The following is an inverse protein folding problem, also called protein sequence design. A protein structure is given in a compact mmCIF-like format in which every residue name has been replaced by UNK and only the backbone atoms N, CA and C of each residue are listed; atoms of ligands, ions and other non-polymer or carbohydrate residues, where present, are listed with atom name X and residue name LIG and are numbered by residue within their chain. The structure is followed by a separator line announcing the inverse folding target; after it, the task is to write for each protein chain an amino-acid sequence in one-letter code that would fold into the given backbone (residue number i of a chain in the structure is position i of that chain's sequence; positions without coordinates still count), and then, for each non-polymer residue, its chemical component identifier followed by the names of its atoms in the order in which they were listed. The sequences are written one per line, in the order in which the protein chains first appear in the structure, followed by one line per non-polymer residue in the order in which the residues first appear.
data_IF_519568206487
#
_entry.id   IF_519568206487
#
_cell.length_a   1.000
_cell.length_b   1.000
_cell.length_c   1.000
_cell.angle_alpha   90.00
_cell.angle_beta   90.00
_cell.angle_gamma   90.00
#
_symmetry.space_group_name_H-M   'P 1'
#
loop_
_entity.id
_entity.type
_entity.pdbx_description
1 polymer ?
#
# COMPACT_ATOMS: atom_id res chain seq x y z
N UNK A 1 -15.91 -54.44 44.67
CA UNK A 1 -14.65 -52.68 44.57
C UNK A 1 -14.18 -53.65 43.37
N UNK A 2 -13.16 -53.09 42.46
CA UNK A 2 -13.75 -51.53 42.09
C UNK A 2 -14.44 -51.07 41.40
N UNK A 3 -15.38 -49.56 40.83
CA UNK A 3 -15.51 -48.55 41.09
C UNK A 3 -13.84 -47.82 40.64
N UNK A 4 -14.71 -46.78 39.88
CA UNK A 4 -13.70 -45.28 39.55
C UNK A 4 -13.64 -45.42 37.95
N UNK A 5 -13.96 -44.39 37.31
CA UNK A 5 -13.75 -43.05 37.25
C UNK A 5 -14.61 -42.16 36.30
N UNK A 6 -15.74 -41.38 36.58
CA UNK A 6 -15.68 -40.16 35.98
C UNK A 6 -16.70 -40.59 34.05
N UNK A 7 -17.51 -40.38 34.02
CA UNK A 7 -18.90 -39.89 32.98
C UNK A 7 -18.94 -38.67 33.51
N UNK A 8 -18.60 -37.99 33.96
CA UNK A 8 -19.10 -36.39 34.25
C UNK A 8 -18.57 -35.01 33.86
N UNK A 9 -17.65 -34.95 32.99
CA UNK A 9 -16.65 -33.97 31.76
C UNK A 9 -17.96 -33.99 31.28
N UNK A 10 -18.33 -34.73 30.51
CA UNK A 10 -19.17 -34.04 29.53
C UNK A 10 -20.36 -32.92 29.80
N UNK A 11 -21.17 -33.69 30.70
CA UNK A 11 -22.42 -32.81 30.93
C UNK A 11 -22.32 -31.60 31.90
N UNK A 12 -20.44 -31.70 32.37
CA UNK A 12 -19.94 -29.99 32.96
C UNK A 12 -20.04 -29.27 32.02
N UNK A 13 -19.11 -29.72 31.11
CA UNK A 13 -19.05 -28.68 29.72
C UNK A 13 -20.21 -28.11 29.09
N UNK A 14 -21.20 -28.80 28.88
CA UNK A 14 -22.24 -28.48 28.68
C UNK A 14 -23.66 -27.64 29.57
N UNK A 15 -23.09 -28.00 30.74
CA UNK A 15 -23.60 -27.23 31.77
C UNK A 15 -23.40 -25.65 31.67
N UNK A 16 -21.60 -25.75 31.46
CA UNK A 16 -20.68 -24.20 31.45
C UNK A 16 -21.20 -23.48 30.28
N UNK A 17 -21.52 -24.20 29.29
CA UNK A 17 -21.90 -23.85 28.29
C UNK A 17 -23.32 -22.95 27.98
N UNK A 18 -24.09 -23.78 28.73
CA UNK A 18 -25.35 -23.26 28.94
C UNK A 18 -25.67 -21.85 30.00
N UNK A 19 -24.69 -22.34 30.75
CA UNK A 19 -24.88 -20.88 31.99
C UNK A 19 -24.32 -20.02 31.49
N UNK A 20 -23.08 -19.84 30.06
CA UNK A 20 -22.20 -18.95 29.49
C UNK A 20 -22.94 -18.55 28.35
N UNK A 21 -23.94 -19.09 27.51
CA UNK A 21 -24.58 -18.69 26.78
C UNK A 21 -25.88 -17.98 26.98
N UNK A 22 -26.03 -17.98 28.28
CA UNK A 22 -27.61 -17.91 28.60
C UNK A 22 -27.81 -16.70 29.98
N UNK A 23 -27.27 -15.47 30.25
CA UNK A 23 -27.73 -14.61 31.55
C UNK A 23 -26.65 -13.58 31.73
N UNK A 24 -26.08 -12.90 31.37
CA UNK A 24 -25.51 -11.79 32.12
C UNK A 24 -26.29 -10.54 31.26
N UNK A 25 -27.27 -9.62 32.13
CA UNK A 25 -28.40 -8.97 31.12
C UNK A 25 -28.20 -7.30 30.42
N UNK A 26 -29.08 -7.71 29.80
CA UNK A 26 -28.90 -6.15 29.19
C UNK A 26 -29.57 -4.97 29.84
N UNK A 27 -27.99 -4.23 30.11
CA UNK A 27 -27.85 -3.26 30.47
C UNK A 27 -29.13 -2.48 29.20
N UNK A 28 -29.75 -1.53 29.49
CA UNK A 28 -30.59 -0.56 28.90
C UNK A 28 -29.52 0.59 28.94
N UNK A 29 -28.89 0.63 27.75
CA UNK A 29 -28.10 1.31 27.00
C UNK A 29 -29.25 2.05 26.54
N UNK A 30 -29.75 3.34 26.88
CA UNK A 30 -31.18 4.46 26.18
C UNK A 30 -30.17 4.69 24.72
N UNK A 31 -30.94 3.75 23.38
CA UNK A 31 -30.82 4.27 22.52
C UNK A 31 -30.58 5.37 22.31
N UNK A 32 -29.30 5.95 22.67
CA UNK A 32 -28.86 7.13 21.04
C UNK A 32 -29.01 6.28 19.93
N UNK A 33 -29.80 6.94 19.29
CA UNK A 33 -29.86 6.76 17.86
C UNK A 33 -29.14 7.17 17.19
N UNK A 34 -28.14 5.78 17.08
CA UNK A 34 -26.97 6.04 15.97
C UNK A 34 -27.56 6.98 14.94
N UNK A 35 -27.62 8.44 14.85
CA UNK A 35 -27.24 9.58 13.83
C UNK A 35 -26.84 8.35 12.30
N UNK A 36 -27.65 7.97 11.90
CA UNK A 36 -27.14 7.16 10.51
C UNK A 36 -26.41 8.83 9.69
N UNK A 37 -25.28 8.62 9.95
CA UNK A 37 -24.34 9.70 9.50
C UNK A 37 -24.37 9.34 8.30
N UNK A 38 -25.27 10.49 7.60
CA UNK A 38 -24.98 9.91 5.82
C UNK A 38 -23.55 10.04 5.25
N UNK A 39 -23.26 9.28 4.93
CA UNK A 39 -22.23 9.05 4.84
C UNK A 39 -21.66 10.22 3.56
N UNK A 40 -20.82 10.87 3.23
CA UNK A 40 -20.59 11.90 2.16
C UNK A 40 -20.79 10.96 1.10
N UNK A 41 -21.55 11.72 0.14
CA UNK A 41 -21.72 11.18 -1.35
C UNK A 41 -19.68 10.67 -1.89
N UNK A 42 -19.47 9.26 -2.29
CA UNK A 42 -18.27 9.13 -2.68
C UNK A 42 -18.56 9.16 -3.96
N UNK A 43 -17.43 9.11 -4.29
CA UNK A 43 -16.83 8.86 -6.23
C UNK A 43 -15.57 8.15 -6.15
N UNK A 44 -16.21 7.51 -7.50
CA UNK A 44 -15.21 6.17 -7.71
C UNK A 44 -13.82 7.46 -8.56
N UNK A 45 -12.85 7.54 -8.04
CA UNK A 45 -11.81 8.05 -9.14
C UNK A 45 -11.29 6.87 -10.16
N UNK A 46 -10.68 5.29 -9.58
CA UNK A 46 -10.36 4.49 -10.01
C UNK A 46 -11.66 3.36 -10.09
N UNK A 47 -11.99 3.40 -11.40
CA UNK A 47 -13.05 2.46 -11.50
C UNK A 47 -12.70 1.25 -12.42
N UNK A 48 -12.59 -0.09 -12.28
CA UNK A 48 -12.18 -0.99 -13.27
C UNK A 48 -12.98 -1.27 -14.06
N UNK A 49 -12.33 -1.57 -15.51
CA UNK A 49 -12.76 -1.36 -16.81
C UNK A 49 -13.30 -0.16 -16.99
N UNK A 50 -13.28 0.71 -16.61
CA UNK A 50 -13.92 2.11 -16.67
C UNK A 50 -13.26 3.43 -17.33
N UNK A 51 -12.23 3.24 -16.08
CA UNK A 51 -11.47 4.40 -15.90
C UNK A 51 -10.38 4.36 -16.93
N UNK A 52 -10.05 5.10 -18.13
CA UNK A 52 -9.55 5.08 -19.49
C UNK A 52 -8.04 5.18 -18.64
N UNK A 53 -7.15 5.18 -18.48
CA UNK A 53 -5.38 4.97 -18.33
C UNK A 53 -4.91 5.69 -19.42
N UNK A 54 -4.21 6.70 -19.42
CA UNK A 54 -3.03 7.06 -20.60
C UNK A 54 -1.99 6.39 -20.49
N UNK A 55 -1.39 5.73 -21.31
CA UNK A 55 -0.19 5.18 -21.73
C UNK A 55 0.44 5.51 -22.95
N UNK A 56 1.83 5.75 -23.16
CA UNK A 56 2.55 5.93 -24.83
C UNK A 56 1.47 6.68 -25.74
N UNK A 57 0.72 7.53 -25.28
CA UNK A 57 -0.03 8.24 -26.55
C UNK A 57 -1.26 6.92 -27.36
N UNK A 58 -1.47 5.97 -26.10
CA UNK A 58 -3.12 5.09 -26.15
C UNK A 58 -3.73 5.10 -24.79
N UNK A 59 -4.86 4.83 -24.99
CA UNK A 59 -5.35 4.59 -23.51
C UNK A 59 -6.06 2.83 -23.32
N UNK A 60 -6.05 2.36 -21.97
CA UNK A 60 -6.36 1.33 -21.60
C UNK A 60 -6.99 1.31 -20.39
N UNK A 61 -7.64 0.57 -20.15
CA UNK A 61 -8.84 0.52 -18.63
C UNK A 61 -8.05 -0.40 -18.44
N UNK A 62 -7.87 -0.28 -17.02
CA UNK A 62 -7.54 -1.37 -15.83
C UNK A 62 -8.14 -2.71 -15.56
N UNK A 63 -8.09 -4.09 -15.16
CA UNK A 63 -8.99 -5.13 -14.96
C UNK A 63 -9.37 -4.78 -13.15
N UNK A 64 -8.68 -4.20 -12.64
CA UNK A 64 -8.60 -3.68 -10.92
C UNK A 64 -7.62 -2.87 -10.49
N UNK A 65 -7.99 -2.10 -9.49
CA UNK A 65 -7.08 -0.57 -9.08
C UNK A 65 -6.98 -0.99 -7.34
N UNK A 66 -5.83 -0.95 -6.73
CA UNK A 66 -5.44 -1.69 -5.52
C UNK A 66 -4.17 -0.67 -4.75
N UNK A 67 -3.84 -0.76 -3.83
CA UNK A 67 -3.10 0.20 -2.82
C UNK A 67 -3.25 1.93 -3.47
N UNK A 68 -3.97 2.20 -2.88
CA UNK A 68 -4.40 4.11 -2.70
C UNK A 68 -3.46 4.65 -2.06
N UNK A 69 -3.10 6.33 -2.84
CA UNK A 69 -2.24 6.75 -1.98
C UNK A 69 -2.64 8.08 -2.48
N UNK A 70 -2.31 9.02 -1.50
CA UNK A 70 -3.27 10.17 -2.26
C UNK A 70 -1.89 11.65 -1.63
N UNK A 71 -1.44 12.74 -2.27
CA UNK A 71 -0.87 13.69 -2.21
C UNK A 71 -1.16 15.63 -2.65
N UNK A 72 -1.50 16.26 -1.79
CA UNK A 72 -1.31 17.77 -2.27
C UNK A 72 -0.13 18.51 -2.07
N UNK A 73 -0.14 18.85 -3.68
CA UNK A 73 1.32 19.87 -4.08
C UNK A 73 0.83 20.66 -4.87
N UNK A 74 1.37 22.35 -4.78
CA UNK A 74 1.29 23.35 -5.41
C UNK A 74 -0.47 23.65 -5.99
N UNK A 75 -1.32 23.27 -5.01
CA UNK A 75 -2.74 23.20 -5.94
C UNK A 75 -3.41 22.24 -6.37
N UNK A 76 -2.18 20.83 -6.45
CA UNK A 76 -3.33 20.21 -7.17
C UNK A 76 -3.03 18.70 -5.99
N UNK A 77 -4.26 18.32 -6.25
CA UNK A 77 -4.17 17.31 -5.59
C UNK A 77 -4.54 15.28 -6.38
N UNK A 78 -3.11 14.81 -5.85
CA UNK A 78 -2.85 13.42 -6.70
C UNK A 78 -3.16 12.39 -6.18
N UNK A 79 -3.87 11.64 -6.84
CA UNK A 79 -4.85 10.28 -6.51
C UNK A 79 -3.67 9.04 -7.08
N UNK A 80 -3.37 8.11 -6.31
CA UNK A 80 -2.23 7.21 -7.13
C UNK A 80 -3.16 5.57 -6.71
N UNK A 81 -2.73 4.46 -7.18
CA UNK A 81 -3.43 3.49 -7.05
C UNK A 81 -2.54 2.71 -8.18
N UNK A 82 -2.31 1.22 -7.71
CA UNK A 82 -1.70 0.33 -8.68
C UNK A 82 -2.51 0.10 -9.45
N UNK A 83 -2.64 0.01 -10.97
CA UNK A 83 -3.52 -0.36 -11.93
C UNK A 83 -3.10 -1.91 -12.56
N UNK A 84 -3.84 -2.74 -12.28
CA UNK A 84 -3.65 -4.00 -12.60
C UNK A 84 -4.21 -4.53 -14.25
N UNK A 85 -3.82 -4.86 -14.57
CA UNK A 85 -4.00 -6.16 -15.89
C UNK A 85 -3.95 -7.44 -15.78
N UNK A 86 -4.76 -8.41 -15.84
CA UNK A 86 -4.45 -9.68 -15.34
C UNK A 86 -3.68 -10.38 -16.61
N UNK A 87 -2.74 -11.12 -16.04
CA UNK A 87 -1.92 -11.98 -17.07
C UNK A 87 -2.94 -13.30 -17.47
N UNK A 88 -2.79 -13.47 -19.18
CA UNK A 88 -3.86 -14.57 -19.77
C UNK A 88 -3.28 -15.41 -20.81
N UNK A 89 -1.47 -15.58 -20.17
CA UNK A 89 -1.16 -16.49 -21.29
C UNK A 89 -2.09 -17.82 -21.64
N UNK A 90 -2.79 -18.44 -22.54
CA UNK A 90 -3.30 -19.82 -21.95
C UNK A 90 -2.26 -21.05 -22.53
N UNK A 91 -0.59 -20.59 -22.83
CA UNK A 91 0.00 -21.70 -22.64
C UNK A 91 0.61 -21.80 -21.59
N UNK A 92 0.80 -20.73 -20.61
CA UNK A 92 1.75 -20.67 -19.12
C UNK A 92 0.64 -19.72 -18.30
N UNK A 93 0.00 -20.97 -17.56
CA UNK A 93 -0.93 -19.91 -16.39
C UNK A 93 -0.27 -19.77 -15.59
N UNK A 94 -0.34 -18.44 -15.29
CA UNK A 94 0.63 -18.12 -13.95
C UNK A 94 -0.73 -17.54 -13.57
N UNK A 95 -1.83 -18.45 -13.19
CA UNK A 95 -3.17 -18.08 -12.59
C UNK A 95 -3.27 -17.32 -11.13
N UNK A 96 -3.60 -16.26 -11.37
CA UNK A 96 -4.05 -14.94 -10.03
C UNK A 96 -2.25 -14.24 -10.47
N UNK A 97 -1.98 -14.32 -11.05
CA UNK A 97 -1.01 -12.81 -11.34
C UNK A 97 -1.39 -11.90 -11.93
N UNK A 98 -0.90 -10.61 -12.02
CA UNK A 98 -1.46 -8.94 -12.49
C UNK A 98 -0.43 -8.55 -13.25
N UNK A 99 -0.25 -7.89 -14.04
CA UNK A 99 0.95 -7.16 -14.88
C UNK A 99 0.21 -5.84 -13.90
N UNK A 100 1.03 -4.83 -13.19
CA UNK A 100 0.77 -3.48 -12.21
C UNK A 100 2.01 -1.98 -12.85
N UNK A 101 0.81 -1.49 -13.17
CA UNK A 101 1.70 -0.11 -13.09
C UNK A 101 1.24 0.63 -12.07
N UNK A 102 2.24 1.74 -11.83
CA UNK A 102 1.35 2.98 -11.04
C UNK A 102 0.87 4.47 -12.13
N UNK A 103 -0.71 4.19 -11.56
CA UNK A 103 -1.21 5.09 -12.22
C UNK A 103 -1.91 6.84 -11.39
N UNK A 104 -2.15 7.78 -11.49
CA UNK A 104 -2.51 9.13 -11.18
C UNK A 104 -3.24 9.44 -11.93
N UNK A 105 -4.52 9.97 -10.90
CA UNK A 105 -5.63 11.03 -11.42
C UNK A 105 -5.14 12.34 -10.71
N UNK A 106 -5.14 13.39 -11.38
CA UNK A 106 -4.84 14.40 -11.25
C UNK A 106 -5.82 15.57 -10.89
N UNK A 107 -6.66 16.09 -9.92
CA UNK A 107 -7.73 17.09 -9.20
C UNK A 107 -7.00 18.56 -8.88
N UNK A 108 -7.96 19.39 -9.85
CA UNK A 108 -7.85 20.58 -9.24
C UNK A 108 -8.25 20.37 -7.34
N UNK A 109 -7.15 21.22 -6.35
CA UNK A 109 -7.54 20.99 -5.03
C UNK A 109 -8.15 22.21 -4.56
N UNK A 110 -8.36 23.00 -5.41
CA UNK A 110 -9.17 24.69 -5.02
C UNK A 110 -10.48 24.40 -5.65
N UNK A 111 -11.08 23.29 -6.32
CA UNK A 111 -12.46 23.03 -6.96
C UNK A 111 -13.10 22.63 -5.43
N UNK A 112 -14.52 23.04 -5.59
CA UNK A 112 -15.40 22.17 -4.83
C UNK A 112 -16.20 21.04 -5.35
N UNK A 113 -16.26 19.89 -4.08
CA UNK A 113 -16.73 19.42 -4.19
C UNK A 113 -18.03 18.74 -4.94
N UNK A 114 -18.48 19.02 -5.52
CA UNK A 114 -19.28 19.31 -6.86
C UNK A 114 -18.78 19.29 -8.37
N UNK A 115 -17.89 20.39 -7.99
CA UNK A 115 -17.29 20.63 -9.51
C UNK A 115 -16.24 18.76 -9.30
N UNK A 116 -15.34 18.73 -8.77
CA UNK A 116 -14.94 17.50 -8.73
C UNK A 116 -15.65 16.51 -8.85
N UNK A 117 -17.17 15.51 -8.28
CA UNK A 117 -17.36 15.24 -8.92
C UNK A 117 -18.34 14.71 -10.13
N UNK A 118 -18.50 16.12 -10.52
CA UNK A 118 -18.43 16.57 -12.05
C UNK A 118 -17.65 16.07 -12.95
N UNK A 119 -16.38 16.66 -12.95
CA UNK A 119 -15.24 16.09 -13.52
C UNK A 119 -14.90 14.74 -13.89
N UNK A 120 -14.98 13.63 -12.55
CA UNK A 120 -14.77 12.18 -12.06
C UNK A 120 -15.86 11.98 -13.20
N UNK A 121 -17.11 11.84 -12.90
CA UNK A 121 -18.58 11.37 -13.24
C UNK A 121 -18.17 11.85 -15.37
N UNK A 122 -17.56 13.02 -16.03
CA UNK A 122 -17.51 13.03 -16.95
C UNK A 122 -16.96 12.74 -18.26
N UNK A 123 -17.17 11.93 -19.07
CA UNK A 123 -16.67 11.58 -19.77
C UNK A 123 -15.01 11.51 -20.69
N UNK A 124 -14.66 12.66 -20.14
CA UNK A 124 -12.97 13.61 -19.73
C UNK A 124 -11.86 13.15 -18.80
N UNK A 125 -12.67 12.11 -17.51
CA UNK A 125 -12.17 11.88 -16.75
C UNK A 125 -10.74 10.60 -17.12
N UNK A 126 -9.92 10.83 -17.26
CA UNK A 126 -8.32 9.61 -16.66
C UNK A 126 -7.67 9.72 -16.20
N UNK A 127 -7.05 8.81 -15.92
CA UNK A 127 -5.67 8.27 -15.39
C UNK A 127 -4.55 8.58 -16.09
N UNK A 128 -3.48 8.66 -15.48
CA UNK A 128 -2.11 8.54 -16.33
C UNK A 128 -1.70 7.47 -15.86
N UNK A 129 -0.29 7.17 -16.80
CA UNK A 129 0.69 6.00 -16.01
C UNK A 129 1.15 6.71 -16.04
N UNK A 130 1.98 6.92 -14.51
CA UNK A 130 3.24 7.29 -13.87
C UNK A 130 4.41 6.60 -13.64
N UNK A 131 4.68 4.98 -13.30
CA UNK A 131 5.38 4.24 -13.19
C UNK A 131 4.87 3.13 -14.06
N UNK A 132 5.58 2.84 -15.22
CA UNK A 132 5.26 1.26 -15.99
C UNK A 132 6.57 0.47 -16.12
N UNK A 133 5.49 -0.73 -15.77
CA UNK A 133 6.63 -2.03 -16.15
C UNK A 133 6.40 -2.58 -17.13
N UNK A 134 7.09 -4.20 -17.63
CA UNK A 134 6.95 -4.71 -18.81
C UNK A 134 5.76 -5.30 -18.64
N UNK A 135 4.92 -5.23 -19.92
CA UNK A 135 3.65 -6.07 -19.93
C UNK A 135 3.76 -6.96 -21.44
N UNK A 136 4.80 -8.27 -21.08
CA UNK A 136 4.99 -9.59 -22.18
C UNK A 136 4.39 -10.28 -21.86
N UNK A 137 4.20 -11.13 -22.80
CA UNK A 137 3.85 -12.63 -22.52
C UNK A 137 4.56 -13.77 -21.76
N UNK A 138 5.95 -13.47 -22.08
CA UNK A 138 6.97 -14.32 -21.41
C UNK A 138 7.19 -13.46 -19.65
N UNK A 139 7.06 -12.16 -19.64
CA UNK A 139 7.82 -10.81 -18.71
C UNK A 139 6.29 -10.57 -18.40
N UNK A 140 6.20 -10.20 -16.60
CA UNK A 140 5.44 -9.90 -16.20
C UNK A 140 5.74 -8.99 -15.06
N UNK A 141 6.10 -7.75 -15.29
CA UNK A 141 6.57 -6.54 -14.75
C UNK A 141 5.35 -6.17 -13.79
N UNK A 142 5.87 -5.46 -12.70
CA UNK A 142 4.90 -5.39 -11.54
C UNK A 142 5.69 -4.18 -10.74
N UNK A 143 4.67 -3.42 -10.39
CA UNK A 143 5.03 -1.78 -9.25
C UNK A 143 3.76 -2.32 -8.41
N UNK A 144 4.25 -1.69 -7.45
CA UNK A 144 3.17 -2.02 -5.97
C UNK A 144 3.68 -0.73 -5.12
N UNK A 145 2.94 -0.27 -4.17
CA UNK A 145 2.51 0.26 -3.01
C UNK A 145 3.35 1.70 -3.21
N UNK A 146 2.05 2.46 -4.18
CA UNK A 146 2.99 3.79 -4.33
C UNK A 146 2.32 4.33 -2.98
N UNK A 147 3.89 5.11 -2.29
CA UNK A 147 3.71 5.69 -0.94
C UNK A 147 4.20 6.86 -1.45
N UNK A 148 3.70 8.22 -1.15
CA UNK A 148 3.81 9.51 -1.52
C UNK A 148 3.64 10.25 -0.14
N UNK A 149 4.58 11.21 -0.43
CA UNK A 149 4.57 12.49 0.49
C UNK A 149 5.08 14.00 -0.33
N UNK A 150 4.25 14.85 0.41
CA UNK A 150 4.23 16.33 -0.67
C UNK A 150 4.92 17.23 0.13
N UNK A 151 5.75 18.55 -0.35
CA UNK A 151 6.46 19.39 0.06
C UNK A 151 6.20 20.75 -0.98
N UNK A 152 5.49 21.58 -0.60
CA UNK A 152 5.87 23.02 -1.04
C UNK A 152 4.88 22.75 -2.57
N UNK A 153 5.77 22.40 -3.83
CA UNK A 153 4.92 22.17 -5.05
C UNK A 153 5.50 21.06 -5.66
N UNK A 154 5.89 20.15 -4.60
CA UNK A 154 6.45 18.94 -5.11
C UNK A 154 5.86 17.74 -4.60
N UNK A 155 5.97 16.33 -5.26
CA UNK A 155 5.36 15.58 -4.86
C UNK A 155 6.50 14.01 -4.61
N UNK A 156 6.90 13.51 -4.44
CA UNK A 156 7.55 12.34 -3.82
C UNK A 156 7.01 10.96 -3.92
N UNK A 157 7.22 9.80 -4.60
CA UNK A 157 6.51 9.13 -5.32
C UNK A 157 7.66 8.04 -4.91
N UNK A 158 7.39 7.24 -3.75
CA UNK A 158 8.21 5.64 -3.50
C UNK A 158 7.43 4.41 -3.93
N UNK A 159 7.85 3.70 -5.20
CA UNK A 159 7.32 2.96 -5.46
C UNK A 159 8.14 1.24 -5.45
N UNK A 160 7.84 0.25 -4.90
CA UNK A 160 8.42 -1.35 -5.14
C UNK A 160 8.05 -1.73 -6.28
N UNK A 161 9.07 -2.30 -7.06
CA UNK A 161 8.62 -3.04 -8.41
C UNK A 161 9.45 -4.48 -8.40
N UNK A 162 9.22 -5.11 -9.24
CA UNK A 162 9.93 -6.79 -9.42
C UNK A 162 9.80 -7.55 -11.10
N UNK A 163 10.08 -7.86 -11.31
CA UNK A 163 9.67 -8.74 -12.82
C UNK A 163 9.84 -10.08 -12.51
N UNK A 164 8.57 -10.59 -13.31
CA UNK A 164 8.87 -12.27 -13.74
C UNK A 164 9.44 -12.46 -14.62
N UNK A 165 9.63 -13.43 -15.02
CA UNK A 165 10.76 -13.92 -16.32
C UNK A 165 10.01 -15.61 -16.51
N UNK A 166 9.58 -15.58 -17.43
CA UNK A 166 8.95 -17.25 -17.39
C UNK A 166 10.65 -17.83 -18.70
N UNK A 167 10.66 -18.95 -17.86
CA UNK A 167 11.80 -19.82 -18.05
C UNK A 167 11.44 -20.52 -19.08
N UNK A 168 11.32 -20.91 -20.56
CA UNK A 168 11.19 -21.65 -21.46
C UNK A 168 11.40 -23.16 -21.80
N UNK A 169 12.71 -23.54 -21.21
CA UNK A 169 13.80 -24.26 -20.62
C UNK A 169 12.99 -25.36 -19.47
N UNK A 170 13.11 -24.50 -18.57
CA UNK A 170 12.72 -25.35 -17.39
C UNK A 170 11.54 -25.76 -16.55
N UNK A 171 10.59 -24.54 -17.63
CA UNK A 171 9.26 -24.50 -17.83
C UNK A 171 8.63 -23.45 -15.96
N UNK A 172 9.36 -23.15 -16.07
CA UNK A 172 8.99 -22.03 -14.41
C UNK A 172 8.95 -20.84 -14.64
N UNK A 173 8.42 -20.38 -13.64
CA UNK A 173 8.86 -18.50 -13.81
C UNK A 173 9.69 -17.90 -12.51
N UNK A 174 10.72 -17.63 -12.64
CA UNK A 174 11.82 -16.38 -12.45
C UNK A 174 11.66 -15.46 -11.67
N UNK A 175 11.30 -15.15 -10.50
CA UNK A 175 11.19 -14.24 -10.17
C UNK A 175 12.99 -13.18 -10.18
N UNK A 176 12.92 -11.76 -10.86
CA UNK A 176 14.13 -10.79 -10.78
C UNK A 176 14.18 -10.55 -9.25
N UNK A 177 15.14 -9.55 -9.23
CA UNK A 177 15.53 -8.79 -8.37
C UNK A 177 14.24 -7.72 -7.96
N UNK A 178 14.09 -7.76 -6.55
CA UNK A 178 13.18 -6.18 -5.97
C UNK A 178 14.19 -4.82 -6.42
N UNK A 179 13.10 -4.25 -6.87
CA UNK A 179 13.77 -2.28 -7.11
C UNK A 179 12.91 -1.75 -5.99
N UNK A 180 13.21 -0.66 -5.60
CA UNK A 180 12.39 0.97 -5.00
C UNK A 180 13.38 1.70 -5.50
N UNK A 181 12.06 3.13 -6.33
CA UNK A 181 12.26 3.60 -7.02
C UNK A 181 11.84 5.30 -6.26
N UNK A 182 12.59 5.75 -6.34
CA UNK A 182 11.98 7.36 -6.15
C UNK A 182 11.57 8.18 -7.64
N UNK A 183 10.44 8.62 -7.11
CA UNK A 183 9.60 9.89 -8.42
C UNK A 183 9.92 10.98 -7.74
N UNK A 184 10.25 11.88 -8.70
CA UNK A 184 10.15 13.36 -7.83
C UNK A 184 8.98 14.13 -9.13
N UNK A 185 7.94 14.46 -8.59
CA UNK A 185 7.23 15.28 -9.37
C UNK A 185 6.96 16.52 -8.83
N UNK A 186 7.06 17.44 -9.51
CA UNK A 186 6.86 18.82 -9.98
C UNK A 186 5.11 19.79 -10.47
N UNK A 187 4.11 20.26 -9.47
CA UNK A 187 3.01 20.65 -9.94
C UNK A 187 3.18 22.14 -10.88
N UNK A 188 2.11 21.70 -11.51
CA UNK A 188 2.22 22.98 -13.01
C UNK A 188 1.24 23.64 -12.88
N UNK A 189 1.10 24.94 -13.18
CA UNK A 189 0.27 25.92 -13.54
C UNK A 189 -1.15 25.16 -14.22
N UNK A 190 -0.51 24.31 -15.41
CA UNK A 190 -1.79 23.06 -15.70
C UNK A 190 -3.03 22.48 -15.17
N UNK A 191 -2.62 22.23 -13.37
CA UNK A 191 -3.11 21.25 -12.55
C UNK A 191 -2.58 19.77 -13.00
N UNK A 192 -1.36 19.87 -13.37
CA UNK A 192 -0.86 18.18 -13.35
C UNK A 192 0.37 18.10 -12.68
N UNK A 193 1.01 17.33 -12.76
CA UNK A 193 2.40 16.65 -12.15
C UNK A 193 3.56 16.64 -13.46
N UNK A 194 4.58 17.16 -13.64
CA UNK A 194 5.75 16.28 -14.54
C UNK A 194 6.58 16.23 -13.58
N UNK A 195 6.69 14.84 -13.90
CA UNK A 195 7.49 14.04 -12.97
C UNK A 195 8.36 13.51 -13.74
N UNK A 196 9.86 13.90 -12.86
CA UNK A 196 10.90 13.37 -13.66
C UNK A 196 11.47 12.18 -13.80
N UNK A 197 12.86 11.73 -13.88
CA UNK A 197 12.79 10.18 -14.62
C UNK A 197 13.15 9.31 -12.91
N UNK A 198 12.75 8.27 -12.93
CA UNK A 198 12.97 7.33 -11.84
C UNK A 198 14.04 7.07 -11.05
N UNK A 199 14.22 6.85 -9.41
CA UNK A 199 15.54 6.97 -9.41
C UNK A 199 15.92 5.83 -8.67
N UNK A 200 16.51 4.62 -8.96
CA UNK A 200 16.88 3.78 -8.01
C UNK A 200 17.38 3.71 -6.42
N UNK A 201 16.43 3.44 -5.51
CA UNK A 201 17.16 3.67 -4.34
C UNK A 201 17.92 2.44 -3.33
N UNK A 202 17.74 1.53 -4.01
CA UNK A 202 17.95 -0.03 -3.38
C UNK A 202 19.95 0.06 -3.57
N UNK A 203 20.63 0.42 -4.24
CA UNK A 203 22.02 0.49 -4.78
C UNK A 203 22.24 1.64 -3.46
N UNK A 204 21.64 2.74 -2.59
CA UNK A 204 22.24 3.42 -2.51
C UNK A 204 22.08 3.45 -0.77
N UNK A 205 21.11 2.65 -0.56
CA UNK A 205 21.41 2.39 0.95
C UNK A 205 21.34 0.34 1.07
N UNK A 206 22.20 -0.19 -0.12
CA UNK A 206 23.25 -1.48 -0.06
C UNK A 206 23.75 -1.74 1.29
N UNK A 207 24.44 -0.58 1.28
CA UNK A 207 25.48 -0.90 2.78
C UNK A 207 25.05 -0.26 3.95
N UNK A 208 23.93 0.21 4.07
CA UNK A 208 23.18 0.13 5.27
C UNK A 208 22.44 -1.53 5.77
N UNK A 209 22.36 -1.72 4.54
CA UNK A 209 21.16 -2.58 4.63
C UNK A 209 21.87 -3.94 4.97
N UNK A 210 22.99 -4.20 4.04
CA UNK A 210 24.19 -5.21 4.78
C UNK A 210 24.82 -5.32 6.41
N UNK A 211 25.00 -3.99 6.85
CA UNK A 211 25.52 -3.41 7.90
C UNK A 211 24.37 -3.84 8.93
N UNK A 212 23.02 -4.37 8.65
CA UNK A 212 21.88 -4.58 9.23
C UNK A 212 21.44 -6.29 8.97
N UNK A 213 21.86 -6.95 8.11
CA UNK A 213 21.73 -8.59 7.97
C UNK A 213 20.19 -8.53 7.16
N UNK A 214 20.12 -7.36 5.92
CA UNK A 214 18.66 -6.98 5.34
C UNK A 214 18.93 -7.73 4.03
N UNK A 215 18.01 -8.61 3.68
CA UNK A 215 17.98 -9.64 2.48
C UNK A 215 16.96 -9.09 1.30
N UNK A 216 15.50 -8.53 1.91
CA UNK A 216 14.52 -7.64 0.92
C UNK A 216 14.06 -6.60 1.87
N UNK A 217 13.83 -5.86 0.57
CA UNK A 217 12.82 -4.61 0.90
C UNK A 217 11.41 -5.33 0.62
N UNK A 218 10.78 -5.58 1.30
CA UNK A 218 8.79 -6.15 0.71
C UNK A 218 7.95 -5.10 0.68
N UNK A 219 8.05 -4.41 1.46
CA UNK A 219 6.61 -2.95 1.98
C UNK A 219 6.77 -1.97 2.34
N UNK A 220 6.32 -0.48 2.22
CA UNK A 220 6.15 0.35 2.67
C UNK A 220 5.18 0.83 3.25
N UNK A 221 4.57 1.13 4.86
CA UNK A 221 3.00 0.81 5.24
C UNK A 221 2.90 2.45 5.33
N UNK A 222 4.03 3.31 5.98
CA UNK A 222 3.49 4.67 6.49
C UNK A 222 5.04 5.32 6.40
N UNK A 223 4.82 6.64 5.49
CA UNK A 223 5.64 8.13 5.42
C UNK A 223 5.52 8.77 7.26
N UNK A 224 6.09 9.06 7.97
CA UNK A 224 5.84 9.67 9.36
C UNK A 224 6.80 11.00 8.86
N UNK A 225 6.32 12.33 9.51
CA UNK A 225 7.27 13.44 9.91
C UNK A 225 7.49 13.36 11.51
N UNK A 226 8.84 13.05 11.53
CA UNK A 226 9.81 13.08 12.85
C UNK A 226 10.44 14.75 12.94
N UNK A 227 10.45 15.49 13.94
CA UNK A 227 11.89 16.22 13.88
C UNK A 227 11.64 17.16 12.87
N UNK A 228 10.96 17.28 11.82
CA UNK A 228 10.74 17.93 10.09
C UNK A 228 11.87 17.48 9.36
N UNK A 229 11.99 16.11 9.44
CA UNK A 229 12.32 14.74 8.63
C UNK A 229 11.25 14.03 8.13
N UNK A 230 11.43 13.77 7.20
CA UNK A 230 10.44 12.61 6.56
C UNK A 230 10.81 11.29 6.84
N UNK A 231 10.28 10.16 7.28
CA UNK A 231 10.62 9.26 7.58
C UNK A 231 9.71 7.85 6.61
N UNK A 232 10.37 7.06 5.94
CA UNK A 232 9.48 6.26 5.17
C UNK A 232 9.63 4.68 6.20
N UNK A 233 8.30 4.52 6.85
CA UNK A 233 8.82 2.80 7.65
C UNK A 233 8.64 1.60 6.76
N UNK A 234 9.69 1.32 6.12
CA UNK A 234 9.91 0.07 5.19
C UNK A 234 10.05 -1.43 5.91
N UNK A 235 9.40 -2.21 5.50
CA UNK A 235 9.51 -3.75 5.41
C UNK A 235 10.52 -4.37 5.17
N UNK A 236 11.49 -4.87 6.11
CA UNK A 236 12.59 -5.48 5.22
C UNK A 236 12.57 -7.21 5.87
N UNK A 237 12.91 -7.92 5.07
CA UNK A 237 13.21 -9.21 5.96
C UNK A 237 14.82 -9.48 6.13
N UNK A 238 15.02 -10.58 7.47
CA UNK A 238 16.10 -10.19 7.61
C UNK A 238 16.45 -12.29 6.71
N UNK A 239 17.53 -12.58 7.26
CA UNK A 239 18.16 -14.00 6.89
C UNK A 239 17.16 -15.06 8.24
N UNK A 240 16.72 -14.71 8.82
CA UNK A 240 15.78 -15.72 9.75
C UNK A 240 14.33 -15.70 9.68
N UNK A 241 13.49 -15.22 8.73
CA UNK A 241 12.06 -15.18 8.56
C UNK A 241 11.79 -13.90 9.38
N UNK A 242 12.57 -13.09 10.41
CA UNK A 242 12.33 -12.13 11.07
C UNK A 242 11.76 -10.89 10.21
N UNK A 243 10.91 -10.28 9.92
CA UNK A 243 10.28 -8.98 9.53
C UNK A 243 10.82 -8.15 10.30
N UNK A 244 12.00 -6.78 9.71
CA UNK A 244 12.12 -6.02 10.91
C UNK A 244 11.30 -5.13 10.16
N UNK A 245 11.10 -3.91 10.83
CA UNK A 245 10.34 -2.68 10.43
C UNK A 245 11.42 -1.16 10.11
N UNK A 246 12.66 -1.44 9.80
CA UNK A 246 13.35 -0.39 9.78
C UNK A 246 12.47 1.26 8.80
N UNK A 247 13.31 2.29 9.60
CA UNK A 247 12.77 3.58 8.76
C UNK A 247 14.00 3.97 7.72
N UNK A 248 13.67 3.82 6.23
CA UNK A 248 14.19 4.91 5.55
C UNK A 248 13.84 6.31 5.72
N UNK A 249 15.38 6.46 6.41
CA UNK A 249 15.94 7.91 6.74
C UNK A 249 15.74 8.60 5.18
N UNK A 250 15.39 8.97 3.95
CA UNK A 250 15.83 9.59 3.19
C UNK A 250 15.56 11.28 3.80
N UNK A 251 16.71 11.63 3.59
CA UNK A 251 16.96 13.27 3.47
C UNK A 251 16.31 14.15 2.17
N UNK A 252 15.50 13.51 1.78
CA UNK A 252 14.85 13.81 0.49
C UNK A 252 14.77 15.11 0.54
N UNK A 253 14.26 15.97 1.10
CA UNK A 253 14.16 17.46 0.99
C UNK A 253 15.16 18.03 1.12
N UNK A 254 16.86 17.60 1.73
CA UNK A 254 18.36 17.91 2.08
C UNK A 254 19.15 17.87 1.28
N UNK A 255 18.57 16.98 0.05
CA UNK A 255 19.76 16.72 -1.07
C UNK A 255 21.00 15.76 -0.36
N UNK A 256 21.08 15.15 0.52
CA UNK A 256 21.80 13.93 0.91
C UNK A 256 21.07 12.26 0.82
N UNK A 257 22.29 11.76 0.61
CA UNK A 257 21.27 10.34 0.48
C UNK A 257 20.76 9.75 1.50
N UNK A 258 19.43 8.31 0.67
CA UNK A 258 18.83 7.82 1.93
C UNK A 258 19.71 7.00 2.65
N UNK A 259 19.08 6.71 3.99
CA UNK A 259 20.37 5.82 5.22
C UNK A 259 19.01 5.30 5.99
N UNK A 260 19.03 3.83 6.38
CA UNK A 260 18.29 3.13 7.04
C UNK A 260 18.49 3.52 8.42
N UNK A 261 17.46 3.64 9.31
CA UNK A 261 17.84 3.39 10.73
C UNK A 261 16.41 3.00 11.37
N UNK A 262 16.88 2.70 13.18
CA UNK A 262 15.85 1.96 13.72
C UNK A 262 14.86 2.87 13.95
N UNK A 263 13.56 2.51 14.52
CA UNK A 263 12.35 3.21 14.96
C UNK A 263 12.89 3.84 16.70
N UNK A 264 13.00 5.27 16.39
CA UNK A 264 13.47 5.42 17.87
C UNK A 264 11.97 5.32 19.03
N UNK A 265 12.53 5.35 19.60
CA UNK A 265 11.10 4.34 20.76
C UNK A 265 11.25 2.94 21.12
N UNK A 266 11.81 2.82 22.91
CA UNK A 266 12.15 0.87 22.90
C UNK A 266 10.58 0.33 22.94
N UNK A 267 10.91 -0.37 21.56
CA UNK A 267 10.90 -2.16 21.52
C UNK A 267 10.52 -2.64 20.08
N UNK A 268 11.29 -3.97 19.75
CA UNK A 268 11.16 -4.35 18.56
C UNK A 268 9.94 -4.41 18.46
N UNK A 269 9.04 -4.05 17.20
CA UNK A 269 7.50 -4.42 17.14
C UNK A 269 7.95 -5.91 16.66
N UNK A 270 7.96 -6.76 17.23
CA UNK A 270 7.70 -8.30 16.58
C UNK A 270 6.11 -8.71 16.28
N UNK A 271 5.90 -8.75 15.04
CA UNK A 271 4.73 -8.93 14.37
C UNK A 271 4.42 -10.61 14.44
N UNK A 272 3.55 -11.01 15.90
CA UNK A 272 3.00 -11.89 15.72
C UNK A 272 1.87 -12.33 14.41
N UNK A 273 2.33 -13.37 14.18
CA UNK A 273 1.43 -14.01 12.79
C UNK A 273 0.28 -14.18 13.75
N UNK A 274 -1.37 -13.23 12.46
CA UNK A 274 -2.46 -13.45 12.73
C UNK A 274 -3.15 -11.76 13.42
N UNK A 275 -3.99 -11.47 12.77
CA UNK A 275 -4.54 -10.11 12.30
C UNK A 275 -5.33 -10.14 13.76
N UNK A 276 -4.75 -9.23 14.49
CA UNK A 276 -5.72 -8.49 15.91
C UNK A 276 -5.53 -6.82 15.72
N UNK A 277 -6.53 -6.60 15.21
CA UNK A 277 -6.26 -4.83 15.08
C UNK A 277 -6.08 -4.55 17.09
N UNK A 278 -4.71 -3.67 16.76
CA UNK A 278 -4.13 -3.42 18.44
C UNK A 278 -5.49 -1.65 18.35
N UNK A 279 -5.88 -1.28 19.22
CA UNK A 279 -6.80 -0.11 19.96
C UNK A 279 -5.89 0.73 19.71
N UNK A 280 -6.01 2.30 19.42
CA UNK A 280 -5.40 3.06 19.67
C UNK A 280 -4.55 3.63 21.02
N UNK A 281 -3.04 3.48 21.15
CA UNK A 281 -2.81 4.60 21.96
C UNK A 281 -2.38 5.68 21.17
N UNK A 282 -2.78 6.55 21.54
CA UNK A 282 -1.94 8.35 20.94
C UNK A 282 -0.94 8.13 22.04
N UNK A 283 0.72 7.61 21.86
CA UNK A 283 2.13 8.77 22.00
C UNK A 283 1.67 9.91 21.66
N UNK A 284 1.93 10.73 23.04
CA UNK A 284 2.66 12.21 22.85
C UNK A 284 3.89 12.43 23.02
N UNK A 285 4.54 12.98 21.62
CA UNK A 285 5.87 13.61 21.69
C UNK A 285 5.90 14.07 21.99
N UNK A 286 6.63 14.62 23.32
CA UNK A 286 7.40 15.87 24.25
C UNK A 286 8.71 16.06 23.19
#
# INVERSE_FOLDING_TARGET
MPRRLFSAAVPLLLFVLWICCCGCGAVHAEGSERKEVQLPQSVGLFVPQKTQVEVDGGRRSKDSFSAPSLASAGGVLVAFAEGHIDYTDPNNHLVGYTYSDIVAGYIDAAGSWASLVAEINSSNWKAHTVFARTSQLNHVGRAFYPTTVAKDNKVFLLVGSYDLAYNTTELYWQGGDWSLELLVGEATQGKQIQWGQPQQLLPQVALSALHRDLEGFFWCWWLRRCDGEWRACVSCGGKAEERVLPCLHDHLFKGRGPTLGAPEGDAPLRSALHPSLPSGRRGSCS
#
